data_IF_466094625508
#
_entry.id   IF_466094625508
#
_cell.length_a   1.000
_cell.length_b   1.000
_cell.length_c   1.000
_cell.angle_alpha   90.00
_cell.angle_beta   90.00
_cell.angle_gamma   90.00
#
_symmetry.space_group_name_H-M   'P 1'
#
loop_
_entity.id
_entity.type
_entity.pdbx_description
1 polymer ?
#
# COMPACT_ATOMS: atom_id res chain seq x y z
N UNK A 1 -8.66 -40.63 46.04
CA UNK A 1 -9.87 -40.12 44.90
C UNK A 1 -9.33 -39.23 43.63
N UNK A 2 -8.93 -39.94 42.64
CA UNK A 2 -8.25 -39.63 41.33
C UNK A 2 -9.64 -38.41 40.84
N UNK A 3 -9.26 -37.16 40.82
CA UNK A 3 -10.05 -36.50 40.17
C UNK A 3 -9.87 -36.75 38.90
N UNK A 4 -11.10 -37.51 37.87
CA UNK A 4 -11.09 -37.31 36.06
C UNK A 4 -11.48 -35.56 36.05
N UNK A 5 -10.40 -35.20 35.62
CA UNK A 5 -10.41 -33.46 35.19
C UNK A 5 -10.73 -33.81 33.70
N UNK A 6 -11.90 -34.14 33.63
CA UNK A 6 -12.32 -34.17 31.65
C UNK A 6 -11.38 -33.53 30.80
N UNK A 7 -10.17 -34.32 30.15
CA UNK A 7 -9.87 -33.76 29.16
C UNK A 7 -10.71 -33.57 27.79
N UNK A 8 -11.99 -33.62 27.77
CA UNK A 8 -13.14 -33.47 26.71
C UNK A 8 -13.01 -31.85 27.06
N UNK A 9 -12.93 -31.02 28.47
CA UNK A 9 -13.42 -29.31 28.34
C UNK A 9 -12.16 -28.87 28.15
N UNK A 10 -10.69 -28.98 27.73
CA UNK A 10 -9.51 -28.92 27.04
C UNK A 10 -9.54 -28.92 26.06
N UNK A 11 -10.21 -29.70 25.49
CA UNK A 11 -10.55 -30.06 23.77
C UNK A 11 -11.15 -29.20 22.98
N UNK A 12 -12.18 -28.85 23.72
CA UNK A 12 -13.18 -27.84 23.16
C UNK A 12 -12.90 -26.18 23.56
N UNK A 13 -11.42 -26.15 24.14
CA UNK A 13 -10.48 -24.82 24.35
C UNK A 13 -9.59 -24.50 23.09
N UNK A 14 -9.59 -25.25 22.54
CA UNK A 14 -8.21 -25.26 21.61
C UNK A 14 -9.10 -25.35 19.96
N UNK A 15 -10.30 -25.71 19.89
CA UNK A 15 -11.37 -25.28 19.09
C UNK A 15 -11.40 -24.07 18.22
N UNK A 16 -11.37 -22.95 19.41
CA UNK A 16 -11.75 -21.60 19.10
C UNK A 16 -10.79 -20.32 18.66
N UNK A 17 -9.94 -21.52 17.52
CA UNK A 17 -9.63 -20.77 15.94
C UNK A 17 -10.36 -20.47 15.30
N UNK A 18 -11.51 -19.84 15.51
CA UNK A 18 -12.27 -19.71 14.34
C UNK A 18 -10.80 -18.86 13.51
N UNK A 19 -10.69 -19.46 12.12
CA UNK A 19 -9.68 -18.82 10.84
C UNK A 19 -10.91 -17.86 10.65
N UNK A 20 -10.58 -16.48 11.14
CA UNK A 20 -11.38 -14.98 10.47
C UNK A 20 -10.75 -14.99 9.34
N UNK A 21 -10.08 -15.79 8.21
CA UNK A 21 -9.16 -15.67 7.29
C UNK A 21 -10.65 -15.51 5.92
N UNK A 22 -10.27 -14.54 5.24
CA UNK A 22 -11.10 -14.37 4.25
C UNK A 22 -10.87 -15.44 3.41
N UNK A 23 -11.99 -16.05 2.71
CA UNK A 23 -11.63 -16.92 1.54
C UNK A 23 -11.05 -16.30 0.21
N UNK A 24 -10.70 -17.43 -0.46
CA UNK A 24 -9.95 -17.00 -1.53
C UNK A 24 -11.33 -16.55 -2.48
N UNK A 25 -12.40 -16.97 -3.05
CA UNK A 25 -13.43 -15.97 -3.31
C UNK A 25 -13.65 -14.64 -3.13
N UNK A 26 -13.32 -14.00 -1.89
CA UNK A 26 -13.41 -12.67 -1.56
C UNK A 26 -11.89 -11.93 -1.40
N UNK A 27 -11.40 -12.69 -2.10
CA UNK A 27 -9.47 -12.25 -2.36
C UNK A 27 -9.79 -11.64 -4.24
N UNK A 28 -10.59 -12.69 -4.65
CA UNK A 28 -10.79 -12.17 -6.22
C UNK A 28 -11.94 -11.38 -6.39
N UNK A 29 -13.09 -11.36 -5.00
CA UNK A 29 -13.80 -9.87 -5.42
C UNK A 29 -13.25 -9.01 -4.96
N UNK A 30 -12.28 -8.90 -4.33
CA UNK A 30 -11.33 -7.32 -3.57
C UNK A 30 -10.38 -7.47 -4.91
N UNK A 31 -9.52 -8.25 -5.30
CA UNK A 31 -8.89 -7.94 -6.54
C UNK A 31 -9.39 -7.68 -7.91
N UNK A 32 -10.56 -8.34 -8.06
CA UNK A 32 -11.65 -8.08 -8.91
C UNK A 32 -11.73 -6.45 -9.49
N UNK A 33 -11.76 -5.57 -8.03
CA UNK A 33 -11.92 -4.43 -8.25
C UNK A 33 -10.57 -3.32 -8.48
N UNK A 34 -9.46 -3.79 -8.81
CA UNK A 34 -7.87 -3.18 -8.80
C UNK A 34 -7.79 -3.12 -10.22
N UNK A 35 -7.37 -2.42 -10.91
CA UNK A 35 -6.36 -1.73 -12.35
C UNK A 35 -5.15 -3.29 -12.68
N UNK A 36 -5.14 -4.12 -11.97
CA UNK A 36 -4.39 -5.06 -11.61
C UNK A 36 -4.33 -6.47 -11.05
N UNK A 37 -5.33 -6.81 -11.20
CA UNK A 37 -6.23 -8.48 -10.69
C UNK A 37 -5.14 -9.03 -9.80
N UNK A 38 -4.02 -9.95 -10.70
CA UNK A 38 -3.51 -10.46 -10.51
C UNK A 38 -1.74 -10.04 -9.34
N UNK A 39 -1.95 -8.93 -9.98
CA UNK A 39 -1.13 -8.52 -8.71
C UNK A 39 -1.19 -8.37 -7.55
N UNK A 40 -2.87 -7.61 -7.59
CA UNK A 40 -3.53 -7.59 -6.18
C UNK A 40 -3.34 -8.90 -5.33
N UNK A 41 -4.25 -10.27 -6.00
CA UNK A 41 -4.12 -11.23 -5.73
C UNK A 41 -2.58 -12.44 -5.45
N UNK A 42 -1.98 -11.87 -6.36
CA UNK A 42 0.00 -12.14 -5.16
C UNK A 42 0.25 -11.68 -4.56
N UNK A 43 -0.32 -10.56 -3.91
CA UNK A 43 -0.18 -9.82 -3.49
C UNK A 43 -0.73 -10.48 -1.61
N UNK A 44 -1.87 -10.60 -1.60
CA UNK A 44 -2.67 -10.86 -0.60
C UNK A 44 -2.83 -12.29 -0.35
N UNK A 45 -2.38 -13.22 -1.67
CA UNK A 45 -2.46 -14.33 -1.07
C UNK A 45 -0.96 -15.17 -0.23
N UNK A 46 0.10 -14.42 -0.14
CA UNK A 46 1.55 -14.40 0.01
C UNK A 46 0.90 -14.69 1.49
N UNK A 47 -0.16 -13.97 2.43
CA UNK A 47 -0.71 -14.04 3.49
C UNK A 47 -1.80 -14.93 3.60
N UNK A 48 -1.10 -16.45 3.56
CA UNK A 48 -2.61 -17.34 3.81
C UNK A 48 -2.89 -17.09 4.89
N UNK A 49 -4.88 -17.69 5.45
CA UNK A 49 -4.71 -17.72 6.30
C UNK A 49 -5.54 -16.33 6.83
N UNK A 50 -4.78 -15.16 6.66
CA UNK A 50 -4.95 -13.96 7.15
C UNK A 50 -6.52 -13.40 7.31
N UNK A 51 -6.63 -12.63 8.36
CA UNK A 51 -8.23 -12.04 8.04
C UNK A 51 -8.12 -10.38 7.39
N UNK A 52 -8.67 -9.63 7.13
CA UNK A 52 -8.78 -8.61 6.32
C UNK A 52 -8.20 -7.55 7.37
N UNK A 53 -8.17 -6.82 8.05
CA UNK A 53 -7.79 -6.13 9.01
C UNK A 53 -5.51 -6.69 8.97
N UNK A 54 -5.69 -7.83 8.87
CA UNK A 54 -4.07 -8.53 9.17
C UNK A 54 -3.24 -7.87 7.66
N UNK A 55 -4.66 -8.32 6.53
CA UNK A 55 -4.26 -7.85 5.27
C UNK A 55 -4.03 -6.54 4.69
N UNK A 56 -4.77 -5.87 5.43
CA UNK A 56 -4.16 -4.21 4.97
C UNK A 56 -3.69 -3.87 5.91
N UNK A 57 -3.01 -4.15 6.81
CA UNK A 57 -1.70 -4.17 7.68
C UNK A 57 -0.79 -4.43 7.16
N UNK A 58 -0.49 -5.98 6.32
CA UNK A 58 0.28 -5.85 5.25
C UNK A 58 0.57 -5.63 4.07
N UNK A 59 -0.94 -4.86 3.80
CA UNK A 59 -0.49 -3.78 2.81
C UNK A 59 0.13 -2.67 2.78
N UNK A 60 -0.26 -2.07 4.11
CA UNK A 60 0.40 -1.01 4.29
C UNK A 60 2.02 -1.00 4.47
N UNK A 61 2.50 -2.04 5.20
CA UNK A 61 3.81 -2.44 5.30
C UNK A 61 4.74 -2.59 3.95
N UNK A 62 3.98 -3.24 2.94
CA UNK A 62 4.48 -3.08 1.60
C UNK A 62 4.07 -1.87 0.90
N UNK A 63 3.51 -0.48 1.11
CA UNK A 63 3.71 0.48 0.76
C UNK A 63 4.37 0.87 1.47
N UNK A 64 4.83 1.20 2.47
CA UNK A 64 6.06 1.80 3.18
C UNK A 64 7.16 1.07 2.43
N UNK A 65 7.41 -0.07 2.45
CA UNK A 65 8.61 -0.52 1.87
C UNK A 65 8.97 -0.37 0.20
N UNK A 66 8.15 -0.04 -0.67
CA UNK A 66 8.48 0.57 -2.37
C UNK A 66 8.70 2.05 -2.13
N UNK A 67 7.74 2.92 -1.52
CA UNK A 67 7.80 3.95 -1.46
C UNK A 67 8.73 4.46 -0.59
N UNK A 68 9.60 3.86 0.40
CA UNK A 68 11.06 4.06 0.78
C UNK A 68 12.07 3.71 0.37
N UNK A 69 11.54 2.54 -1.12
CA UNK A 69 12.84 1.89 -2.08
C UNK A 69 12.85 3.01 -3.43
N UNK A 70 11.46 3.95 -3.74
CA UNK A 70 11.37 4.55 -4.48
C UNK A 70 12.22 6.14 -3.91
N UNK A 71 12.19 6.86 -2.64
CA UNK A 71 12.76 7.68 -2.83
C UNK A 71 14.37 7.92 -2.66
N UNK A 72 14.56 6.23 -2.41
CA UNK A 72 15.68 5.99 -2.38
C UNK A 72 16.46 6.03 -3.90
N UNK A 73 15.57 5.40 -4.95
CA UNK A 73 15.72 5.57 -6.01
C UNK A 73 15.82 7.09 -6.97
N UNK A 74 15.02 7.85 -6.14
CA UNK A 74 14.82 9.34 -6.83
C UNK A 74 16.12 10.14 -6.62
N UNK A 75 16.70 9.31 -5.45
CA UNK A 75 17.90 10.27 -4.36
C UNK A 75 19.05 9.70 -5.46
N UNK A 76 19.49 8.15 -5.80
CA UNK A 76 20.11 8.01 -6.65
C UNK A 76 19.79 9.08 -8.18
N UNK A 77 18.91 9.10 -8.78
CA UNK A 77 18.18 9.40 -9.60
C UNK A 77 19.16 11.15 -10.06
N UNK A 78 19.02 11.92 -8.66
CA UNK A 78 19.30 13.33 -8.51
C UNK A 78 20.58 13.51 -8.96
N UNK A 79 21.49 12.31 -7.88
CA UNK A 79 22.84 12.48 -8.30
C UNK A 79 23.36 12.40 -9.43
N UNK A 80 22.73 11.12 -10.25
CA UNK A 80 23.27 10.34 -11.24
C UNK A 80 23.35 11.92 -12.90
N UNK A 81 22.14 12.70 -12.37
CA UNK A 81 22.12 13.82 -13.22
C UNK A 81 22.08 15.35 -12.74
N UNK A 82 23.22 15.36 -11.59
CA UNK A 82 23.20 16.49 -11.06
C UNK A 82 23.82 17.44 -12.46
N UNK A 83 24.25 16.82 -13.67
CA UNK A 83 24.57 18.50 -14.55
C UNK A 83 23.49 18.15 -15.58
N UNK A 84 22.25 17.78 -15.59
CA UNK A 84 21.22 17.65 -16.76
C UNK A 84 20.32 18.45 -15.43
N UNK A 85 19.86 20.43 -15.98
CA UNK A 85 18.88 20.71 -15.08
C UNK A 85 17.59 20.50 -15.31
N UNK A 86 17.36 20.27 -16.43
CA UNK A 86 15.85 19.44 -16.43
C UNK A 86 15.18 18.27 -15.77
N UNK A 87 16.26 17.29 -15.54
CA UNK A 87 16.17 15.71 -15.31
C UNK A 87 16.45 15.90 -13.36
N UNK A 88 17.34 16.90 -13.25
CA UNK A 88 17.60 17.52 -11.52
C UNK A 88 16.31 17.69 -11.22
N UNK A 89 15.61 19.05 -11.64
CA UNK A 89 14.29 19.34 -11.81
C UNK A 89 13.30 18.59 -11.77
N UNK A 90 12.52 17.28 -12.64
CA UNK A 90 12.05 16.64 -12.12
C UNK A 90 12.46 15.78 -11.10
N UNK A 91 13.46 14.95 -11.13
CA UNK A 91 13.22 14.07 -10.31
C UNK A 91 13.45 14.88 -8.35
N UNK A 92 13.89 16.15 -8.66
CA UNK A 92 13.78 16.51 -6.99
C UNK A 92 12.45 16.94 -6.92
N UNK A 93 11.42 17.41 -7.76
CA UNK A 93 9.95 17.65 -7.79
C UNK A 93 9.42 16.06 -7.57
N UNK A 94 9.69 15.07 -8.11
CA UNK A 94 9.56 13.62 -7.62
C UNK A 94 9.63 13.39 -6.11
N UNK A 95 10.98 14.12 -5.51
CA UNK A 95 11.45 13.66 -4.50
C UNK A 95 10.42 14.35 -3.17
N UNK A 96 9.86 15.48 -3.83
CA UNK A 96 8.70 16.31 -3.09
C UNK A 96 7.25 15.36 -2.92
N UNK A 97 7.08 14.74 -4.02
CA UNK A 97 5.88 14.03 -3.93
C UNK A 97 5.81 12.87 -3.07
N UNK A 98 7.55 12.61 -2.93
CA UNK A 98 7.19 11.38 -2.41
C UNK A 98 7.71 11.18 -0.94
N UNK A 99 8.30 12.41 0.09
CA UNK A 99 8.73 12.47 1.17
C UNK A 99 7.88 12.44 2.29
N UNK A 100 8.73 12.72 3.48
CA UNK A 100 7.36 12.93 5.14
C UNK A 100 7.08 13.83 4.93
N UNK A 101 7.06 15.38 4.40
CA UNK A 101 6.23 15.77 5.05
C UNK A 101 5.12 16.49 4.33
N UNK A 102 4.75 16.38 2.68
CA UNK A 102 3.30 16.43 2.13
C UNK A 102 3.14 15.14 0.68
N UNK A 103 4.20 14.53 1.07
CA UNK A 103 4.26 13.74 -0.37
C UNK A 103 3.69 12.08 0.14
N UNK A 104 3.97 10.95 -0.68
CA UNK A 104 3.50 9.60 -0.12
C UNK A 104 3.82 9.14 1.29
N UNK A 105 4.87 9.45 1.67
CA UNK A 105 5.35 8.69 2.84
C UNK A 105 4.70 9.47 3.80
N UNK A 106 4.44 10.70 3.56
CA UNK A 106 3.24 11.36 5.10
C UNK A 106 2.46 10.92 5.11
N UNK A 107 1.63 11.20 3.43
CA UNK A 107 -0.06 10.85 3.51
C UNK A 107 0.20 8.75 3.66
N UNK A 108 1.09 7.89 3.90
CA UNK A 108 0.78 7.02 4.44
C UNK A 108 1.03 6.45 5.90
N UNK A 109 1.88 7.32 6.41
CA UNK A 109 1.80 7.88 7.61
C UNK A 109 0.40 7.98 8.81
N UNK A 110 0.00 8.73 7.61
CA UNK A 110 -1.30 9.28 8.24
C UNK A 110 -2.55 8.35 8.03
N UNK A 111 -2.43 7.38 6.51
CA UNK A 111 -3.34 6.09 6.58
C UNK A 111 -2.86 5.71 7.37
N UNK A 112 -1.94 5.04 7.78
CA UNK A 112 -1.55 4.28 9.38
C UNK A 112 -2.19 4.67 10.50
N UNK A 113 -2.49 6.10 10.87
CA UNK A 113 -2.91 6.16 11.98
C UNK A 113 -4.65 6.26 11.88
N UNK A 114 -4.85 6.36 10.94
CA UNK A 114 -6.33 6.28 10.17
C UNK A 114 -7.20 5.01 10.43
N UNK A 115 -6.01 4.04 9.97
CA UNK A 115 -5.92 2.61 10.04
C UNK A 115 -6.21 1.65 11.54
N UNK A 116 -5.36 1.96 12.41
CA UNK A 116 -5.10 2.54 13.75
C UNK A 116 -5.97 2.30 14.48
N UNK A 117 -6.60 3.84 14.03
CA UNK A 117 -7.85 4.40 14.58
C UNK A 117 -9.20 3.87 14.32
N UNK A 118 -9.24 2.95 13.37
CA UNK A 118 -10.72 2.25 12.43
C UNK A 118 -11.09 3.44 11.73
N UNK A 119 -10.74 3.99 11.58
CA UNK A 119 -11.07 5.21 10.73
C UNK A 119 -11.06 4.59 8.92
N UNK A 120 -11.53 3.31 8.10
CA UNK A 120 -11.63 2.71 7.69
C UNK A 120 -12.11 3.83 6.38
N UNK A 121 -12.99 4.94 6.34
CA UNK A 121 -13.08 5.74 5.10
C UNK A 121 -12.24 6.77 5.00
N UNK A 122 -11.26 6.82 6.28
CA UNK A 122 -10.26 7.63 6.35
C UNK A 122 -9.28 7.17 5.13
N UNK A 123 -8.79 5.83 6.06
CA UNK A 123 -7.53 5.15 5.11
C UNK A 123 -8.07 5.11 3.58
N UNK A 124 -9.46 5.28 3.30
CA UNK A 124 -9.85 5.07 1.53
C UNK A 124 -9.00 6.41 1.34
N UNK A 125 -9.40 7.47 1.94
CA UNK A 125 -9.61 9.03 1.42
C UNK A 125 -7.81 9.02 1.35
N UNK A 126 -7.18 9.12 2.68
CA UNK A 126 -6.01 9.16 2.49
C UNK A 126 -4.40 8.52 1.92
N UNK A 127 -5.07 7.12 1.24
CA UNK A 127 -4.33 6.42 0.59
C UNK A 127 -4.72 6.80 -0.83
N UNK A 128 -5.78 7.53 -1.26
CA UNK A 128 -6.21 8.04 -2.93
C UNK A 128 -5.13 9.26 -2.58
N UNK A 129 -4.74 9.92 -1.91
CA UNK A 129 -3.88 11.06 -1.75
C UNK A 129 -1.84 10.66 -2.17
N UNK A 130 -1.81 9.34 -1.69
CA UNK A 130 -0.61 8.40 -2.57
C UNK A 130 -0.66 8.04 -3.84
N UNK A 131 -2.11 8.34 -4.28
CA UNK A 131 -2.12 7.79 -6.23
C UNK A 131 -1.75 8.93 -6.63
N UNK A 132 -2.08 10.56 -6.01
CA UNK A 132 -2.76 11.53 -6.71
C UNK A 132 -0.50 12.24 -6.46
N UNK A 133 -0.09 11.37 -5.32
CA UNK A 133 1.35 12.02 -5.47
C UNK A 133 2.56 11.22 -6.64
N UNK A 134 1.82 9.85 -6.55
CA UNK A 134 2.59 9.28 -7.77
C UNK A 134 1.94 9.73 -8.96
N UNK A 135 0.89 10.13 -9.24
CA UNK A 135 0.95 10.69 -10.68
C UNK A 135 1.25 11.99 -11.25
N UNK A 136 1.49 12.79 -9.87
CA UNK A 136 1.94 14.44 -10.04
C UNK A 136 3.64 14.00 -10.45
N UNK A 137 4.28 13.58 -9.54
CA UNK A 137 5.76 12.80 -9.80
C UNK A 137 5.49 12.50 -11.29
N UNK A 138 5.09 11.28 -11.72
CA UNK A 138 4.86 11.03 -13.13
C UNK A 138 4.65 11.85 -14.23
N UNK A 139 3.82 12.51 -14.08
CA UNK A 139 3.23 13.28 -14.97
C UNK A 139 2.74 15.09 -14.76
N UNK A 140 3.55 15.64 -13.84
CA UNK A 140 3.41 16.89 -13.70
C UNK A 140 2.15 16.83 -12.83
N UNK A 141 1.50 18.22 -12.12
CA UNK A 141 0.87 18.88 -11.27
C UNK A 141 -0.43 19.83 -12.34
N UNK A 142 0.23 19.55 -13.31
CA UNK A 142 -0.48 20.54 -14.09
C UNK A 142 -0.24 19.82 -16.12
N UNK A 143 -1.70 20.11 -16.67
CA UNK A 143 -1.95 19.42 -17.88
C UNK A 143 -0.79 20.91 -19.11
N UNK A 144 -0.50 22.13 -18.51
CA UNK A 144 0.41 23.17 -18.85
C UNK A 144 1.93 22.96 -18.33
N UNK A 145 2.13 21.78 -17.17
CA UNK A 145 3.48 21.25 -17.37
C UNK A 145 4.21 20.79 -18.45
N UNK A 146 5.50 21.16 -19.16
CA UNK A 146 6.48 20.29 -20.28
C UNK A 146 6.35 18.89 -20.00
N UNK A 147 6.16 17.87 -20.25
CA UNK A 147 6.45 16.17 -20.05
C UNK A 147 7.57 16.30 -19.65
N UNK A 148 8.04 15.75 -18.69
CA UNK A 148 9.39 14.98 -18.70
C UNK A 148 9.32 13.73 -19.09
N UNK A 149 9.76 13.19 -20.54
CA UNK A 149 10.44 11.75 -20.91
C UNK A 149 11.02 11.07 -19.98
N UNK A 150 10.88 10.61 -18.83
CA UNK A 150 11.66 9.58 -17.81
C UNK A 150 11.82 7.98 -18.51
N UNK A 151 13.22 7.97 -18.98
CA UNK A 151 13.60 7.04 -19.19
C UNK A 151 14.48 5.88 -18.08
N UNK A 152 14.06 6.58 -17.07
CA UNK A 152 14.61 5.72 -15.72
C UNK A 152 13.96 4.55 -15.60
N UNK A 153 13.76 3.71 -14.17
CA UNK A 153 13.26 2.62 -14.03
C UNK A 153 12.13 3.37 -12.84
N UNK A 154 12.08 5.03 -12.73
CA UNK A 154 10.95 5.40 -11.54
C UNK A 154 9.92 5.34 -11.94
N UNK A 155 9.26 5.15 -13.18
CA UNK A 155 7.83 4.79 -13.65
C UNK A 155 7.44 3.76 -13.16
N UNK A 156 8.43 2.58 -13.27
CA UNK A 156 8.43 1.19 -12.62
C UNK A 156 7.92 1.52 -11.28
N UNK A 157 8.93 1.66 -10.37
CA UNK A 157 8.92 1.62 -9.13
C UNK A 157 7.44 2.47 -8.58
N UNK A 158 7.20 3.71 -9.13
CA UNK A 158 5.92 4.66 -8.77
C UNK A 158 5.03 3.90 -9.17
N UNK A 159 4.68 2.80 -10.36
CA UNK A 159 3.61 2.10 -10.63
C UNK A 159 3.52 1.12 -9.68
N UNK A 160 4.26 0.46 -9.14
CA UNK A 160 4.09 -0.42 -7.83
C UNK A 160 3.48 0.22 -6.45
N UNK A 161 4.16 1.51 -6.00
CA UNK A 161 3.18 2.53 -4.92
C UNK A 161 2.09 2.43 -5.27
N UNK A 162 1.53 3.04 -6.61
CA UNK A 162 0.23 3.10 -7.11
C UNK A 162 -0.69 1.86 -6.92
N UNK A 163 0.05 0.79 -7.70
CA UNK A 163 -0.94 -0.82 -7.13
C UNK A 163 -1.04 -0.85 -5.85
N UNK A 164 -0.26 -0.56 -4.90
CA UNK A 164 -0.46 -1.06 -3.50
C UNK A 164 -1.19 0.07 -2.80
N UNK A 165 -1.50 1.30 -3.48
CA UNK A 165 -2.02 2.30 -2.85
C UNK A 165 -3.55 2.32 -3.05
N UNK A 166 -4.27 1.21 -4.15
CA UNK A 166 -5.20 0.80 -4.38
C UNK A 166 -5.76 0.08 -4.26
N UNK A 167 -4.82 -1.21 -3.82
CA UNK A 167 -5.09 -2.29 -3.09
C UNK A 167 -5.71 -1.59 -1.38
N UNK A 168 -4.82 -0.45 -0.91
CA UNK A 168 -5.14 -0.12 0.41
C UNK A 168 -6.83 0.37 0.26
N UNK A 169 -6.65 1.29 -0.65
CA UNK A 169 -8.13 1.65 -0.76
C UNK A 169 -9.01 0.84 -1.04
N UNK A 170 -9.22 0.01 -1.58
CA UNK A 170 -10.05 -1.35 -2.00
C UNK A 170 -10.40 -1.87 -0.71
N UNK A 171 -9.37 -2.43 0.31
CA UNK A 171 -9.54 -3.38 1.16
C UNK A 171 -9.82 -2.43 2.41
N UNK A 172 -9.84 -0.94 2.89
CA UNK A 172 -11.04 -0.28 3.72
C UNK A 172 -11.85 -0.03 3.36
N UNK A 173 -12.50 -0.06 2.29
CA UNK A 173 -14.31 0.02 1.54
C UNK A 173 -14.14 -1.71 2.32
N UNK A 174 -13.82 -2.77 2.10
CA UNK A 174 -14.66 -3.70 2.80
C UNK A 174 -14.18 -4.33 4.30
N UNK A 175 -13.39 -3.23 4.62
CA UNK A 175 -13.30 -3.08 6.65
C UNK A 175 -14.56 -1.91 7.33
N UNK A 176 -15.13 -0.90 6.23
CA UNK A 176 -16.08 -0.15 6.91
C UNK A 176 -17.50 -0.80 6.69
N UNK A 177 -17.75 -1.85 6.16
CA UNK A 177 -18.81 -2.89 6.26
C UNK A 177 -19.06 -3.88 6.77
#
# INVERSE_FOLDING_TARGET
MANNFSCIVLMFLLLVSSSYAIPNSQVNVICGQTKNPLFCSTLLNSQPNADLKTLTQYTLNVARANITNTIKLINVLIAENANKPDAKTHYSSCLDHFDEDEGALGDLEYTEELFKNGDYQGVGVSASSIEDDVEDCISGESPSDPPYHDTSTLPQYASVVELVAQIIIILSKNLGH
#
